data_IF_842273898583
#
_entry.id   IF_842273898583
#
_cell.length_a   1.000
_cell.length_b   1.000
_cell.length_c   1.000
_cell.angle_alpha   90.00
_cell.angle_beta   90.00
_cell.angle_gamma   90.00
#
_symmetry.space_group_name_H-M   'P 1'
#
loop_
_entity.id
_entity.type
_entity.pdbx_description
1 polymer ?
#
# COMPACT_ATOMS: atom_id res chain seq x y z
N UNK A 1 9.35 38.49 0.99
CA UNK A 1 9.54 39.39 -0.25
C UNK A 1 8.22 39.51 -1.04
N UNK A 2 7.66 40.59 -1.42
CA UNK A 2 6.27 40.90 -2.36
C UNK A 2 7.30 40.92 -3.54
N UNK A 3 6.65 39.96 -4.69
CA UNK A 3 7.42 39.67 -5.72
C UNK A 3 6.30 40.12 -7.21
N UNK A 4 4.96 40.15 -6.40
CA UNK A 4 4.08 40.64 -7.64
C UNK A 4 3.86 42.11 -8.33
N UNK A 5 4.61 43.28 -7.27
CA UNK A 5 4.57 44.24 -7.46
C UNK A 5 6.06 44.74 -8.73
N UNK A 6 6.79 43.55 -8.66
CA UNK A 6 7.99 43.70 -9.06
C UNK A 6 7.48 44.03 -10.94
N UNK A 7 8.58 44.20 -11.61
CA UNK A 7 8.12 44.43 -13.16
C UNK A 7 9.14 43.21 -13.81
N UNK A 8 8.97 42.88 -14.93
CA UNK A 8 9.40 41.84 -15.50
C UNK A 8 10.59 41.54 -15.52
N UNK A 9 11.22 42.60 -15.74
CA UNK A 9 13.12 42.83 -16.22
C UNK A 9 13.71 42.58 -14.22
N UNK A 10 12.77 43.30 -13.63
CA UNK A 10 13.56 43.35 -12.19
C UNK A 10 13.49 41.64 -11.98
N UNK A 11 12.31 41.27 -11.79
CA UNK A 11 12.39 39.49 -11.68
C UNK A 11 12.94 38.83 -12.69
N UNK A 12 13.22 38.88 -13.77
CA UNK A 12 14.77 38.09 -14.41
C UNK A 12 15.91 38.44 -14.44
N UNK A 13 16.89 39.82 -13.95
CA UNK A 13 17.78 40.02 -13.32
C UNK A 13 17.41 39.19 -11.71
N UNK A 14 16.79 39.64 -11.11
CA UNK A 14 16.60 38.79 -9.89
C UNK A 14 17.19 37.33 -10.14
N UNK A 15 16.29 36.61 -11.04
CA UNK A 15 16.65 35.12 -11.57
C UNK A 15 17.80 34.89 -11.80
N UNK A 16 18.56 35.92 -12.83
CA UNK A 16 20.15 35.49 -13.48
C UNK A 16 20.57 35.41 -12.23
N UNK A 17 21.05 36.60 -11.19
CA UNK A 17 21.99 36.50 -10.24
C UNK A 17 21.76 35.91 -9.02
N UNK A 18 20.78 34.94 -8.84
CA UNK A 18 20.52 33.66 -8.27
C UNK A 18 20.81 32.28 -8.73
N UNK A 19 21.25 32.43 -9.93
CA UNK A 19 21.60 31.36 -10.97
C UNK A 19 19.94 30.35 -11.80
N UNK A 20 18.99 30.96 -11.42
CA UNK A 20 17.63 30.28 -11.85
C UNK A 20 17.60 30.79 -12.99
N UNK A 21 16.45 29.78 -13.39
CA UNK A 21 16.03 30.06 -14.81
C UNK A 21 15.23 31.12 -15.58
N UNK A 22 15.42 31.70 -16.53
CA UNK A 22 15.04 33.10 -16.32
C UNK A 22 13.91 33.13 -17.49
N UNK A 23 13.43 31.72 -17.81
CA UNK A 23 12.64 31.41 -19.20
C UNK A 23 11.25 31.38 -18.46
N UNK A 24 9.98 31.82 -18.98
CA UNK A 24 8.80 31.80 -18.40
C UNK A 24 7.79 32.99 -18.59
N UNK A 25 6.59 32.64 -18.05
CA UNK A 25 5.30 33.89 -18.16
C UNK A 25 5.72 34.78 -16.56
N UNK A 26 5.50 35.95 -16.25
CA UNK A 26 5.91 36.71 -15.13
C UNK A 26 5.17 35.39 -13.88
N UNK A 27 4.35 35.12 -13.98
CA UNK A 27 3.81 34.10 -12.44
C UNK A 27 4.96 32.99 -12.52
N UNK A 28 5.36 32.29 -13.35
CA UNK A 28 6.38 31.27 -13.24
C UNK A 28 7.36 31.61 -13.02
N UNK A 29 7.75 33.14 -13.36
CA UNK A 29 9.21 33.38 -12.58
C UNK A 29 8.95 34.02 -10.96
N UNK A 30 8.05 34.67 -10.52
CA UNK A 30 7.79 34.84 -9.48
C UNK A 30 7.56 33.87 -8.65
N UNK A 31 7.02 32.73 -8.92
CA UNK A 31 6.72 31.16 -7.94
C UNK A 31 7.87 31.40 -7.54
N UNK A 32 8.84 30.68 -8.59
CA UNK A 32 10.30 30.49 -8.82
C UNK A 32 11.02 30.98 -8.01
N UNK A 33 11.00 32.60 -7.91
CA UNK A 33 11.60 33.16 -7.07
C UNK A 33 11.17 33.36 -5.61
N UNK A 34 9.63 33.02 -4.79
CA UNK A 34 9.33 32.53 -3.98
C UNK A 34 9.42 31.23 -3.41
N UNK A 35 9.91 30.05 -4.14
CA UNK A 35 9.98 29.12 -3.79
C UNK A 35 11.68 29.23 -3.61
N UNK A 36 12.68 29.62 -4.29
CA UNK A 36 13.90 30.08 -4.07
C UNK A 36 14.26 30.66 -2.69
N UNK A 37 13.25 31.92 -2.42
CA UNK A 37 13.43 32.53 -1.11
C UNK A 37 13.16 31.69 0.20
N UNK A 38 11.64 30.88 -0.02
CA UNK A 38 11.25 29.91 1.12
C UNK A 38 12.20 28.88 1.33
N UNK A 39 13.36 28.09 0.23
CA UNK A 39 14.41 27.42 0.93
C UNK A 39 15.59 27.97 0.95
N UNK A 40 15.58 29.18 0.75
CA UNK A 40 17.07 29.88 1.62
C UNK A 40 16.58 30.41 3.17
N UNK A 41 15.34 30.67 3.48
CA UNK A 41 15.33 30.88 4.94
C UNK A 41 13.92 30.70 5.30
N UNK A 42 13.95 29.29 5.94
CA UNK A 42 12.40 28.87 6.60
C UNK A 42 12.23 29.55 7.69
N UNK A 43 10.78 30.65 7.10
CA UNK A 43 10.38 31.33 8.47
C UNK A 43 9.74 30.45 8.76
N UNK A 44 9.79 30.18 10.22
CA UNK A 44 8.97 30.11 11.14
C UNK A 44 7.59 30.09 11.78
N UNK A 45 6.51 29.50 10.74
CA UNK A 45 4.73 29.34 10.59
C UNK A 45 4.34 29.65 11.57
N UNK A 46 3.46 31.20 11.42
CA UNK A 46 2.58 31.94 12.48
C UNK A 46 1.87 30.96 12.49
N UNK A 47 1.76 30.26 13.72
CA UNK A 47 0.45 29.59 14.29
C UNK A 47 -0.50 30.14 14.56
N UNK A 48 -1.22 30.07 13.30
CA UNK A 48 -2.89 30.50 13.83
C UNK A 48 -3.83 29.52 14.23
N UNK A 49 -3.69 30.00 15.92
CA UNK A 49 -4.91 29.21 16.94
C UNK A 49 -6.02 29.65 16.54
N UNK A 50 -6.76 28.59 15.81
CA UNK A 50 -8.03 28.26 15.75
C UNK A 50 -9.04 28.17 16.82
N UNK A 51 -9.42 29.14 17.22
CA UNK A 51 -10.16 29.67 18.24
C UNK A 51 -11.74 29.33 17.87
N UNK A 52 -12.19 28.22 18.74
CA UNK A 52 -13.63 27.69 19.15
C UNK A 52 -14.64 28.95 18.85
N UNK A 53 -15.46 29.38 18.31
CA UNK A 53 -16.69 29.63 18.11
C UNK A 53 -18.16 29.44 17.75
N UNK A 54 -19.03 29.78 18.35
CA UNK A 54 -20.41 28.68 18.01
C UNK A 54 -21.52 28.86 17.11
N UNK A 55 -21.88 27.35 16.76
CA UNK A 55 -22.84 27.77 15.58
C UNK A 55 -23.78 28.85 15.58
N UNK A 56 -24.38 29.41 14.48
CA UNK A 56 -25.40 29.69 13.73
C UNK A 56 -25.33 29.47 12.25
N UNK A 57 -26.90 29.59 12.23
CA UNK A 57 -27.79 29.37 10.99
C UNK A 57 -27.56 29.82 9.81
N UNK A 58 -27.51 29.32 8.68
CA UNK A 58 -27.62 30.36 7.30
C UNK A 58 -27.49 28.75 6.13
N UNK A 59 -28.08 29.58 5.07
CA UNK A 59 -28.58 28.31 4.41
C UNK A 59 -27.63 28.28 2.79
N UNK A 60 -27.64 27.44 2.19
CA UNK A 60 -28.18 26.88 0.98
C UNK A 60 -27.07 27.19 0.07
N UNK A 61 -26.28 26.01 -0.32
CA UNK A 61 -26.51 25.80 -1.93
C UNK A 61 -25.27 24.99 -1.86
N UNK A 62 -25.75 23.76 -3.15
CA UNK A 62 -24.55 22.68 -3.42
C UNK A 62 -23.71 23.05 -4.07
N UNK A 63 -22.41 23.80 -4.02
CA UNK A 63 -21.29 23.50 -4.98
C UNK A 63 -20.56 22.47 -5.15
N UNK A 64 -20.25 22.64 -6.58
CA UNK A 64 -19.27 21.93 -7.37
C UNK A 64 -18.25 21.41 -6.39
N UNK A 65 -17.96 20.20 -5.82
CA UNK A 65 -16.77 19.77 -5.07
C UNK A 65 -15.80 19.57 -6.04
N UNK A 66 -15.12 20.54 -6.46
CA UNK A 66 -13.42 20.36 -6.86
C UNK A 66 -12.54 19.61 -6.05
N UNK A 67 -12.22 18.63 -5.80
CA UNK A 67 -11.60 17.50 -4.84
C UNK A 67 -10.06 18.49 -5.39
N UNK A 68 -9.88 19.76 -4.73
CA UNK A 68 -8.57 20.31 -4.57
C UNK A 68 -7.51 19.16 -4.22
N UNK A 69 -6.28 18.54 -4.61
CA UNK A 69 -6.02 17.93 -4.24
C UNK A 69 -4.99 18.93 -3.41
N UNK A 70 -5.03 19.70 -2.31
CA UNK A 70 -3.68 19.42 -1.62
C UNK A 70 -2.54 18.78 -1.20
N UNK A 71 -1.25 19.22 -1.45
CA UNK A 71 -0.38 18.52 -1.55
C UNK A 71 -0.63 17.59 -0.37
N UNK A 72 -0.58 15.86 -0.42
CA UNK A 72 -1.24 15.15 -0.07
C UNK A 72 0.14 15.04 1.03
N UNK A 73 -0.05 15.40 2.38
CA UNK A 73 0.89 15.27 3.45
C UNK A 73 0.92 13.55 3.30
N UNK A 74 2.32 12.76 2.56
CA UNK A 74 2.53 11.37 2.59
C UNK A 74 2.86 11.42 4.27
N UNK A 75 2.30 10.96 5.01
CA UNK A 75 2.86 11.19 6.40
C UNK A 75 3.88 9.64 6.58
N UNK A 76 4.62 9.96 6.83
CA UNK A 76 6.03 8.96 6.76
C UNK A 76 5.65 7.68 7.32
N UNK A 77 4.28 6.97 7.08
CA UNK A 77 4.19 5.80 7.54
C UNK A 77 4.40 4.74 6.57
N UNK A 78 4.11 4.76 5.21
CA UNK A 78 4.87 3.84 4.10
C UNK A 78 5.83 3.57 4.62
N UNK A 79 6.63 4.27 5.18
CA UNK A 79 8.63 3.82 5.12
C UNK A 79 8.38 2.89 6.40
N UNK A 80 7.58 2.46 7.18
CA UNK A 80 7.63 1.18 7.98
C UNK A 80 7.23 0.08 7.41
N UNK A 81 6.36 0.01 6.57
CA UNK A 81 5.15 -1.25 5.92
C UNK A 81 5.95 -1.72 4.90
N UNK A 82 7.15 -0.13 4.16
CA UNK A 82 7.87 -0.46 3.31
C UNK A 82 9.02 -1.14 3.61
N UNK A 83 9.73 -0.70 4.98
CA UNK A 83 11.09 -1.59 5.60
C UNK A 83 10.46 -2.93 6.34
N UNK A 84 9.49 -2.97 6.09
CA UNK A 84 9.22 -4.41 7.01
C UNK A 84 8.74 -5.14 5.31
N UNK A 85 8.30 -4.82 4.74
CA UNK A 85 8.46 -5.83 3.57
C UNK A 85 9.77 -6.20 2.71
N UNK A 86 10.48 -5.13 2.46
CA UNK A 86 12.21 -5.53 2.44
C UNK A 86 12.81 -6.53 3.37
N UNK A 87 12.41 -6.63 4.71
CA UNK A 87 12.67 -7.33 5.64
C UNK A 87 12.35 -8.93 5.08
N UNK A 88 10.56 -8.89 4.75
CA UNK A 88 10.19 -9.78 4.76
C UNK A 88 10.99 -10.79 3.22
N UNK A 89 11.13 -9.67 2.49
CA UNK A 89 11.81 -10.45 1.38
C UNK A 89 13.20 -10.97 1.45
N UNK A 90 14.22 -10.19 2.02
CA UNK A 90 15.37 -10.64 2.72
C UNK A 90 15.33 -12.14 3.11
N UNK A 91 14.59 -12.17 3.97
CA UNK A 91 14.18 -13.46 4.74
C UNK A 91 13.71 -14.30 3.57
N UNK A 92 12.68 -14.05 3.17
CA UNK A 92 12.40 -15.11 1.88
C UNK A 92 13.51 -15.72 1.32
N UNK A 93 14.41 -14.45 0.35
CA UNK A 93 15.95 -15.22 -0.05
C UNK A 93 16.59 -16.20 0.85
N UNK A 94 16.86 -15.58 1.86
CA UNK A 94 17.91 -16.66 3.14
C UNK A 94 16.79 -18.03 3.09
N UNK A 95 16.08 -17.95 3.24
CA UNK A 95 15.07 -19.17 3.10
C UNK A 95 15.67 -19.26 1.93
N UNK A 96 15.31 -19.59 0.71
CA UNK A 96 15.00 -20.17 -0.49
C UNK A 96 16.52 -20.76 -0.62
N UNK A 97 17.77 -19.82 -0.31
CA UNK A 97 18.96 -20.09 -0.22
C UNK A 97 19.07 -21.59 0.52
N UNK A 98 19.05 -21.79 1.43
CA UNK A 98 18.63 -23.27 2.56
C UNK A 98 17.72 -24.02 1.87
N UNK A 99 16.81 -23.60 0.93
CA UNK A 99 15.72 -24.64 0.30
C UNK A 99 16.83 -25.43 -0.96
N UNK A 100 18.22 -24.25 -1.73
CA UNK A 100 18.33 -25.50 -2.55
C UNK A 100 19.59 -25.79 -2.17
N UNK A 101 20.26 -25.66 -0.96
CA UNK A 101 21.20 -26.23 -0.40
C UNK A 101 20.79 -27.45 -0.27
N UNK A 102 19.92 -27.86 0.73
CA UNK A 102 19.22 -28.58 0.98
C UNK A 102 18.68 -29.94 -0.17
N UNK A 103 18.44 -29.01 -1.25
CA UNK A 103 17.79 -30.07 -2.75
C UNK A 103 18.68 -30.25 -3.51
N UNK A 104 19.97 -30.19 -3.17
CA UNK A 104 21.10 -30.35 -4.22
C UNK A 104 22.21 -31.53 -3.72
N UNK A 105 21.67 -31.98 -1.95
CA UNK A 105 21.77 -33.27 -1.59
C UNK A 105 22.82 -33.62 -0.36
N UNK A 106 23.07 -32.58 0.23
CA UNK A 106 23.47 -32.24 1.59
C UNK A 106 22.69 -32.41 2.81
N UNK A 107 21.47 -32.69 2.87
CA UNK A 107 20.67 -33.04 3.86
C UNK A 107 20.34 -34.57 3.59
N UNK A 108 20.48 -35.94 4.26
CA UNK A 108 20.29 -37.14 4.06
C UNK A 108 19.05 -37.16 4.85
N UNK A 109 17.37 -37.79 4.31
CA UNK A 109 16.68 -37.94 5.06
C UNK A 109 15.36 -37.71 4.79
N UNK A 110 14.13 -37.53 5.15
CA UNK A 110 13.23 -36.79 4.44
C UNK A 110 12.99 -35.35 3.26
N UNK A 111 14.21 -35.11 3.60
CA UNK A 111 14.90 -33.60 2.87
C UNK A 111 14.30 -32.95 1.37
N UNK A 112 14.10 -34.37 0.65
CA UNK A 112 13.72 -34.26 -1.13
C UNK A 112 12.21 -34.11 -1.17
N UNK A 113 11.39 -34.50 -0.31
CA UNK A 113 10.19 -34.18 -0.29
C UNK A 113 9.26 -33.13 0.13
N UNK A 114 9.90 -32.80 1.28
CA UNK A 114 9.88 -31.36 1.46
C UNK A 114 10.51 -30.26 1.13
N UNK A 115 11.43 -30.53 -0.03
CA UNK A 115 12.22 -29.69 -0.74
C UNK A 115 10.79 -28.31 -1.75
N UNK A 116 10.09 -29.04 -2.14
CA UNK A 116 9.29 -28.35 -3.12
C UNK A 116 8.20 -27.56 -1.93
N UNK A 117 7.81 -27.82 -1.25
CA UNK A 117 7.12 -27.31 -0.18
C UNK A 117 7.63 -26.09 0.91
N UNK A 118 8.99 -26.43 0.95
CA UNK A 118 9.69 -25.47 1.34
C UNK A 118 10.18 -23.79 0.17
N UNK A 119 10.44 -24.06 -1.30
CA UNK A 119 10.27 -23.30 -2.36
C UNK A 119 9.04 -22.78 -2.25
N UNK A 120 7.66 -23.44 -1.85
CA UNK A 120 6.51 -22.36 -2.55
C UNK A 120 6.62 -21.39 -1.21
N UNK A 121 6.81 -21.75 -0.20
CA UNK A 121 6.86 -21.37 1.50
C UNK A 121 7.67 -20.10 0.92
N UNK A 122 8.86 -20.58 0.45
CA UNK A 122 10.06 -19.20 0.06
C UNK A 122 9.14 -18.11 -0.91
N UNK A 123 8.76 -18.57 -2.13
CA UNK A 123 7.88 -17.90 -2.76
C UNK A 123 6.82 -17.36 -2.52
N UNK A 124 6.37 -17.29 -1.64
CA UNK A 124 5.54 -17.06 -0.74
C UNK A 124 5.51 -15.72 -0.33
N UNK A 125 6.45 -16.07 0.96
CA UNK A 125 7.20 -14.76 1.89
C UNK A 125 7.70 -13.68 0.46
N UNK A 126 8.09 -13.72 -0.60
CA UNK A 126 8.94 -12.98 -1.48
C UNK A 126 7.46 -12.30 -2.58
N UNK A 127 6.80 -13.17 -3.10
CA UNK A 127 5.21 -12.28 -3.14
C UNK A 127 4.92 -11.22 -2.53
N UNK A 128 4.53 -12.81 -0.79
CA UNK A 128 3.67 -11.36 0.10
C UNK A 128 4.55 -9.99 0.35
N UNK A 129 6.01 -10.26 0.30
CA UNK A 129 6.71 -9.06 0.96
C UNK A 129 7.14 -7.99 -0.14
N UNK A 130 6.75 -8.75 -1.61
CA UNK A 130 6.08 -7.46 -2.39
C UNK A 130 5.32 -6.71 -2.32
N UNK A 131 4.33 -7.59 -2.45
CA UNK A 131 2.84 -6.84 -1.72
C UNK A 131 3.04 -5.75 -0.42
N UNK A 132 3.90 -6.08 0.38
CA UNK A 132 3.74 -5.79 1.67
C UNK A 132 4.20 -4.17 1.22
N UNK A 133 5.93 -4.48 0.73
CA UNK A 133 6.26 -3.14 -0.05
C UNK A 133 5.52 -2.31 -0.96
N UNK A 134 4.66 -2.66 -1.36
CA UNK A 134 3.97 -2.10 -2.58
C UNK A 134 2.81 -0.90 -1.28
N UNK A 135 2.61 -1.47 -0.08
CA UNK A 135 1.62 -0.88 1.03
C UNK A 135 0.45 -1.57 0.93
N UNK A 136 0.06 -2.55 0.54
CA UNK A 136 -1.07 -3.69 0.17
C UNK A 136 -1.22 -4.03 1.07
N UNK A 137 -2.60 -3.69 1.98
CA UNK A 137 -2.90 -4.75 3.62
C UNK A 137 -2.93 -6.27 2.87
N UNK A 138 -2.92 -6.90 1.87
CA UNK A 138 -3.27 -8.12 1.37
C UNK A 138 -1.74 -8.79 1.43
N UNK A 139 -0.91 -7.97 1.39
CA UNK A 139 0.51 -8.58 1.77
C UNK A 139 0.48 -9.27 2.55
N UNK A 140 0.32 -8.52 3.87
CA UNK A 140 0.38 -8.80 5.29
C UNK A 140 -0.06 -10.21 5.70
N UNK A 141 -1.78 -10.44 5.26
CA UNK A 141 -2.21 -11.52 5.06
C UNK A 141 -1.72 -12.29 4.65
N UNK A 142 -1.18 -12.37 3.36
CA UNK A 142 -1.21 -13.46 2.88
C UNK A 142 0.59 -13.72 3.34
N UNK A 143 1.44 -13.28 4.03
CA UNK A 143 2.59 -13.43 5.07
C UNK A 143 2.40 -14.16 6.23
N UNK A 144 1.41 -13.59 6.90
CA UNK A 144 1.17 -14.29 8.03
C UNK A 144 0.26 -15.38 8.01
N UNK A 145 -0.24 -16.03 6.65
CA UNK A 145 -0.80 -17.13 6.85
C UNK A 145 0.48 -18.21 5.88
N UNK A 146 1.39 -17.39 5.14
CA UNK A 146 2.74 -18.23 5.11
C UNK A 146 3.56 -18.41 6.00
N UNK A 147 3.49 -17.81 6.89
CA UNK A 147 4.67 -18.00 8.34
C UNK A 147 3.40 -18.94 9.26
N UNK A 148 2.05 -18.92 9.35
CA UNK A 148 1.66 -19.43 9.98
C UNK A 148 1.45 -21.10 9.44
N UNK A 149 1.07 -21.04 8.11
CA UNK A 149 1.46 -22.42 7.62
C UNK A 149 2.86 -23.19 7.62
N UNK A 150 4.08 -22.35 7.74
CA UNK A 150 5.25 -22.92 8.00
C UNK A 150 5.15 -23.13 9.37
N UNK A 151 4.84 -22.52 10.20
CA UNK A 151 4.89 -23.34 11.73
C UNK A 151 3.99 -23.84 12.14
N UNK A 152 3.00 -24.15 11.08
CA UNK A 152 2.46 -25.41 11.72
C UNK A 152 3.06 -26.73 11.37
N UNK A 153 3.61 -26.69 10.09
CA UNK A 153 4.19 -27.35 9.24
C UNK A 153 5.89 -28.02 10.00
N UNK A 154 6.36 -27.05 10.35
CA UNK A 154 7.09 -27.37 11.45
C UNK A 154 7.15 -27.97 12.83
N UNK A 155 5.78 -27.60 13.07
CA UNK A 155 5.02 -28.82 14.63
C UNK A 155 4.90 -29.77 13.31
N UNK A 156 4.33 -30.16 12.71
CA UNK A 156 3.85 -31.76 12.13
C UNK A 156 5.38 -32.53 11.84
N UNK A 157 6.72 -31.79 11.20
CA UNK A 157 7.44 -32.44 10.48
C UNK A 157 9.00 -32.40 11.84
N UNK A 158 8.38 -32.27 13.25
CA UNK A 158 9.80 -32.23 13.88
C UNK A 158 10.30 -33.58 13.83
N UNK A 159 11.58 -33.52 13.95
CA UNK A 159 12.45 -34.65 14.12
C UNK A 159 13.86 -34.58 14.44
N UNK A 160 14.84 -35.72 15.31
CA UNK A 160 16.50 -35.24 14.95
C UNK A 160 17.28 -35.13 13.52
N UNK A 161 16.07 -35.50 12.59
CA UNK A 161 16.95 -34.93 11.41
C UNK A 161 16.99 -33.51 10.69
N UNK A 162 17.39 -32.85 10.08
CA UNK A 162 18.26 -31.75 9.48
C UNK A 162 17.14 -31.42 8.06
N UNK A 163 15.75 -30.84 8.26
CA UNK A 163 14.63 -30.60 7.74
C UNK A 163 14.72 -29.14 7.15
N UNK A 164 14.27 -28.82 5.69
CA UNK A 164 14.68 -27.71 4.61
C UNK A 164 13.23 -26.71 5.50
N UNK A 165 12.28 -27.67 6.28
CA UNK A 165 10.88 -26.53 6.59
C UNK A 165 11.56 -26.27 8.08
N UNK A 166 12.26 -26.75 8.69
CA UNK A 166 12.71 -27.07 10.43
C UNK A 166 14.71 -26.82 10.32
N UNK A 167 14.78 -25.64 10.40
CA UNK A 167 16.20 -25.74 10.48
C UNK A 167 16.26 -25.72 12.00
N UNK A 168 16.22 -26.47 12.66
CA UNK A 168 16.55 -27.23 13.99
C UNK A 168 17.90 -28.04 14.19
N UNK A 169 19.01 -27.48 14.68
CA UNK A 169 20.02 -28.14 15.24
C UNK A 169 19.72 -28.49 16.85
N UNK A 170 18.89 -29.80 16.98
CA UNK A 170 18.66 -30.31 18.05
C UNK A 170 18.02 -29.98 18.82
N UNK A 171 17.61 -30.53 19.88
CA UNK A 171 16.17 -30.43 21.04
C UNK A 171 16.38 -29.17 21.61
N UNK A 172 17.22 -28.56 22.00
CA UNK A 172 17.64 -27.55 22.44
C UNK A 172 16.76 -25.90 21.85
N UNK A 173 16.50 -26.22 19.96
CA UNK A 173 16.27 -25.12 19.31
C UNK A 173 14.71 -24.95 19.07
N UNK A 174 13.95 -25.83 19.55
CA UNK A 174 12.68 -26.22 19.32
C UNK A 174 11.65 -24.73 19.89
N UNK A 175 11.87 -24.10 20.97
CA UNK A 175 11.67 -23.51 22.07
C UNK A 175 12.24 -21.94 21.64
N UNK A 176 13.53 -22.30 21.17
CA UNK A 176 14.14 -20.68 20.33
C UNK A 176 13.67 -20.55 19.23
N UNK A 177 13.16 -21.61 18.22
CA UNK A 177 12.50 -21.33 16.95
C UNK A 177 11.28 -20.74 17.07
N UNK A 178 10.06 -21.78 17.76
CA UNK A 178 8.87 -20.72 18.25
C UNK A 178 8.91 -19.57 18.60
N UNK A 179 9.54 -18.97 19.42
CA UNK A 179 9.63 -17.64 19.80
C UNK A 179 9.92 -16.82 18.25
N UNK A 180 10.87 -17.20 17.51
CA UNK A 180 11.27 -16.88 16.62
C UNK A 180 9.82 -17.00 15.56
N UNK A 181 9.43 -17.83 15.35
CA UNK A 181 7.94 -17.39 14.15
C UNK A 181 7.18 -17.02 15.06
N UNK A 182 6.75 -16.32 16.46
CA UNK A 182 5.90 -15.50 17.09
C UNK A 182 6.36 -14.01 16.84
N UNK A 183 7.61 -13.83 16.57
CA UNK A 183 8.06 -12.60 17.04
C UNK A 183 8.06 -12.32 15.69
N UNK A 184 8.40 -12.99 14.54
CA UNK A 184 8.13 -12.38 13.26
C UNK A 184 6.78 -12.27 12.96
N UNK A 185 5.95 -13.27 13.15
CA UNK A 185 4.30 -12.82 12.83
C UNK A 185 3.90 -11.48 13.93
N UNK A 186 4.50 -11.05 15.13
CA UNK A 186 4.34 -10.03 16.21
C UNK A 186 4.91 -8.59 15.04
N UNK A 187 6.15 -8.56 14.28
CA UNK A 187 6.55 -7.71 13.29
C UNK A 187 5.70 -7.88 12.21
N UNK A 188 5.37 -8.66 11.60
CA UNK A 188 4.90 -8.62 10.04
C UNK A 188 3.12 -7.92 10.70
N UNK A 189 2.39 -8.39 11.65
CA UNK A 189 1.15 -7.82 11.55
C UNK A 189 1.58 -6.41 12.50
N UNK A 190 2.40 -6.01 12.88
CA UNK A 190 2.46 -4.12 13.22
C UNK A 190 2.29 -3.30 12.43
N UNK A 191 2.00 -3.92 10.94
CA UNK A 191 1.92 -2.52 10.32
C UNK A 191 0.22 -2.51 9.92
N UNK A 192 -0.59 -3.39 10.76
CA UNK A 192 -2.02 -3.52 10.36
C UNK A 192 -2.54 -2.79 11.45
N UNK A 193 -1.84 -2.39 12.87
CA UNK A 193 -2.51 -1.98 13.52
C UNK A 193 -2.14 -0.05 13.74
N UNK A 194 -0.75 0.17 13.35
CA UNK A 194 0.11 1.18 13.09
C UNK A 194 -0.35 2.01 11.92
N UNK A 195 -0.27 0.93 10.42
CA UNK A 195 -0.37 1.97 9.40
C UNK A 195 -1.93 1.55 8.44
N UNK A 196 -1.95 3.02 7.84
CA UNK A 196 -3.03 3.16 6.58
C UNK A 196 -2.29 2.82 5.27
N UNK A 197 -2.92 1.05 5.23
CA UNK A 197 -2.37 0.38 4.14
C UNK A 197 -3.81 0.24 2.92
N UNK A 198 -3.46 0.74 1.70
CA UNK A 198 -4.24 0.61 0.71
C UNK A 198 -5.21 -0.92 0.66
N UNK A 199 -6.27 -1.21 0.58
CA UNK A 199 -6.78 -2.16 0.30
C UNK A 199 -7.00 -2.99 -1.10
N UNK A 200 -7.06 -3.64 -1.20
CA UNK A 200 -7.16 -4.80 -2.53
C UNK A 200 -5.71 -5.00 -2.97
N UNK A 201 -5.38 -5.39 -3.74
CA UNK A 201 -4.38 -6.00 -5.09
C UNK A 201 -3.72 -5.20 -5.55
N UNK A 202 -2.23 -5.12 -5.91
CA UNK A 202 -1.41 -4.60 -6.83
C UNK A 202 -2.28 -4.74 -8.34
N UNK A 203 -2.19 -4.01 -9.39
CA UNK A 203 -3.26 -3.77 -10.96
C UNK A 203 -2.55 -5.10 -11.65
N UNK A 204 -1.05 -5.58 -11.44
CA UNK A 204 -1.04 -6.82 -12.56
C UNK A 204 -1.32 -8.31 -11.60
N UNK A 205 -2.12 -8.31 -10.23
CA UNK A 205 -3.05 -9.62 -9.57
C UNK A 205 -4.26 -9.35 -9.59
N UNK A 206 -4.64 -8.16 -9.47
CA UNK A 206 -6.41 -7.42 -9.84
C UNK A 206 -6.33 -7.98 -11.21
N UNK A 207 -5.70 -7.77 -12.08
CA UNK A 207 -6.22 -8.14 -13.19
C UNK A 207 -6.49 -9.82 -13.77
N UNK A 208 -5.56 -10.45 -12.87
CA UNK A 208 -5.11 -11.80 -13.17
C UNK A 208 -6.90 -12.65 -12.21
N UNK A 209 -7.06 -11.64 -11.22
CA UNK A 209 -7.79 -12.51 -10.38
C UNK A 209 -9.44 -11.88 -10.99
N UNK A 210 -9.43 -10.64 -11.50
CA UNK A 210 -10.47 -10.18 -12.26
C UNK A 210 -11.13 -11.03 -13.45
N UNK A 211 -9.76 -11.15 -13.97
CA UNK A 211 -10.23 -11.91 -15.31
C UNK A 211 -10.96 -13.39 -14.80
N UNK A 212 -11.18 -14.27 -13.48
CA UNK A 212 -12.19 -14.95 -13.00
C UNK A 212 -13.18 -14.23 -12.93
N UNK A 213 -13.51 -13.32 -12.39
CA UNK A 213 -14.56 -12.47 -11.61
C UNK A 213 -15.14 -11.89 -12.22
N UNK A 214 -15.84 -12.28 -13.52
CA UNK A 214 -16.71 -11.44 -14.54
C UNK A 214 -18.60 -12.01 -13.37
N UNK A 215 -18.47 -12.11 -12.55
CA UNK A 215 -19.53 -12.69 -12.04
C UNK A 215 -19.66 -11.84 -11.00
N UNK A 216 -19.05 -11.58 -9.92
CA UNK A 216 -19.36 -11.27 -8.34
C UNK A 216 -19.19 -10.10 -8.14
N UNK A 217 -19.54 -8.79 -9.03
CA UNK A 217 -19.84 -7.41 -8.40
C UNK A 217 -20.85 -6.70 -9.11
N UNK A 218 -21.28 -7.28 -10.11
CA UNK A 218 -22.68 -6.64 -11.20
C UNK A 218 -24.02 -7.54 -11.07
N UNK A 219 -24.41 -6.66 -10.43
CA UNK A 219 -26.47 -7.04 -9.85
C UNK A 219 -27.11 -6.66 -10.90
N UNK A 220 -27.70 -7.67 -11.73
CA UNK A 220 -28.45 -7.05 -13.27
C UNK A 220 -29.85 -6.64 -12.19
N UNK A 221 -30.03 -5.16 -12.60
CA UNK A 221 -31.64 -4.57 -11.75
C UNK A 221 -32.19 -3.95 -13.29
N UNK A 222 -33.52 -4.64 -13.35
CA UNK A 222 -34.83 -4.09 -14.22
C UNK A 222 -35.26 -3.24 -14.02
N UNK A 223 -35.00 -1.86 -14.93
CA UNK A 223 -35.99 -0.79 -14.58
C UNK A 223 -37.67 -1.01 -14.63
N UNK A 224 -37.59 0.02 -13.36
CA UNK A 224 -39.81 -0.10 -13.14
C UNK A 224 -40.07 0.37 -14.30
N UNK A 225 -39.72 1.60 -15.08
CA UNK A 225 -40.63 1.94 -16.52
C UNK A 225 -40.56 1.55 -17.62
N UNK A 226 -38.94 1.16 -18.12
CA UNK A 226 -39.14 0.36 -19.21
C UNK A 226 -39.17 -0.85 -19.44
N UNK A 227 -38.34 -1.41 -18.21
CA UNK A 227 -38.02 -3.06 -18.42
C UNK A 227 -36.73 -3.91 -18.63
N UNK A 228 -35.95 -2.59 -18.98
CA UNK A 228 -34.48 -2.39 -19.83
C UNK A 228 -33.66 -2.90 -19.09
N UNK A 229 -32.31 -3.80 -19.01
CA UNK A 229 -31.96 -4.96 -18.09
C UNK A 229 -31.04 -3.43 -17.27
N UNK A 230 -30.47 -3.11 -16.35
CA UNK A 230 -29.07 -2.51 -16.10
C UNK A 230 -28.34 -3.14 -15.24
N UNK A 231 -27.08 -3.05 -16.00
CA UNK A 231 -26.06 -3.55 -14.49
C UNK A 231 -25.36 -2.17 -13.62
N UNK A 232 -25.46 -2.67 -12.96
CA UNK A 232 -25.36 -2.22 -11.34
C UNK A 232 -23.91 -2.91 -10.60
N UNK A 233 -23.12 -1.67 -9.62
CA UNK A 233 -22.38 -2.74 -8.71
C UNK A 233 -23.25 -3.54 -7.57
N UNK A 234 -22.82 -4.49 -6.90
CA UNK A 234 -23.14 -5.38 -6.41
C UNK A 234 -23.20 -4.47 -4.84
N UNK A 235 -24.14 -4.03 -4.17
CA UNK A 235 -24.50 -3.44 -2.61
C UNK A 235 -24.51 -2.01 -2.87
N UNK A 236 -24.68 -1.46 -3.85
CA UNK A 236 -25.07 0.08 -4.65
C UNK A 236 -26.36 0.40 -3.75
N UNK A 237 -27.12 1.20 -2.79
CA UNK A 237 -28.08 1.65 -2.39
C UNK A 237 -27.99 2.96 -2.56
N UNK A 238 -29.30 3.56 -3.49
CA UNK A 238 -29.56 4.82 -3.96
C UNK A 238 -30.29 5.33 -5.35
N UNK A 239 -30.30 6.11 -5.54
CA UNK A 239 -31.41 6.44 -6.51
C UNK A 239 -30.17 6.50 -8.12
N UNK A 240 -30.74 5.84 -8.93
CA UNK A 240 -30.52 5.62 -10.34
C UNK A 240 -31.21 6.07 -11.25
N UNK A 241 -30.46 6.64 -12.28
CA UNK A 241 -31.21 6.74 -13.68
C UNK A 241 -31.59 6.12 -15.13
N UNK A 242 -32.64 5.69 -15.21
CA UNK A 242 -32.34 4.63 -16.11
C UNK A 242 -31.85 5.53 -17.77
N UNK A 243 -30.31 5.05 -18.32
CA UNK A 243 -30.11 5.21 -19.90
C UNK A 243 -31.24 5.31 -20.72
N UNK A 244 -32.20 4.55 -20.77
CA UNK A 244 -33.72 4.19 -21.92
C UNK A 244 -34.03 4.84 -21.46
N UNK A 245 -34.38 5.49 -20.35
CA UNK A 245 -36.01 5.78 -20.57
C UNK A 245 -35.59 7.30 -19.69
N UNK A 246 -34.60 7.77 -18.99
CA UNK A 246 -34.41 8.83 -18.05
C UNK A 246 -35.44 8.59 -16.36
N UNK A 247 -35.98 7.68 -16.27
CA UNK A 247 -36.63 7.88 -14.87
C UNK A 247 -35.40 7.32 -13.96
N UNK A 248 -35.61 7.87 -12.71
CA UNK A 248 -35.24 8.09 -11.79
C UNK A 248 -35.74 6.73 -11.13
N UNK A 249 -34.89 5.63 -10.27
CA UNK A 249 -35.25 4.82 -9.34
C UNK A 249 -34.39 4.42 -8.26
N UNK A 250 -34.90 3.78 -7.01
CA UNK A 250 -34.57 3.77 -5.96
C UNK A 250 -33.99 2.15 -5.90
N UNK A 251 -32.69 1.91 -5.29
CA UNK A 251 -32.36 0.22 -5.45
C UNK A 251 -31.87 0.31 -3.78
#
# INVERSE_FOLDING_TARGET
MDYDSMTVLELKSLCKDRGLRISGKKAEVVIRLMEFDEAVNPQPSRQVFQQHAPMGYAAQQPMPVHYQQGPIYVKKESELASAIGICIILYGIFRLFWAVIFSVGTGGGLGWLLSPVAFLLGLGFIVGGAITYSGYRNGIFLTLGVLAISGFMSLAFHGDEVNPVSVAWGDAMLMTSLMCSVSCMILVALPLLISTLKSGWPEPIENILGQNNDSDGKTQVKCQSCKTALEIPSGYSGSIECPSCKSQMNI
#
